data_IF_490065480941
#
_entry.id   IF_490065480941
#
_cell.length_a   1.000
_cell.length_b   1.000
_cell.length_c   1.000
_cell.angle_alpha   90.00
_cell.angle_beta   90.00
_cell.angle_gamma   90.00
#
_symmetry.space_group_name_H-M   'P 1'
#
loop_
_entity.id
_entity.type
_entity.pdbx_description
1 polymer ?
#
# COMPACT_ATOMS: atom_id res chain seq x y z
N UNK A 1 44.34 -23.12 -31.62
CA UNK A 1 43.92 -21.70 -31.54
C UNK A 1 42.24 -21.27 -32.34
N UNK A 2 41.12 -20.90 -31.56
CA UNK A 2 40.14 -21.19 -31.34
C UNK A 2 39.93 -19.99 -32.51
N UNK A 3 38.75 -21.06 -33.06
CA UNK A 3 37.68 -20.06 -34.68
C UNK A 3 36.42 -20.01 -34.04
N UNK A 4 35.93 -18.42 -34.06
CA UNK A 4 35.24 -18.02 -34.04
C UNK A 4 33.97 -17.21 -34.34
N UNK A 5 32.68 -17.23 -34.61
CA UNK A 5 32.08 -16.47 -35.28
C UNK A 5 31.05 -16.00 -34.45
N UNK A 6 30.20 -15.01 -34.90
CA UNK A 6 29.41 -14.29 -34.20
C UNK A 6 28.10 -13.52 -34.88
N UNK A 7 26.30 -13.79 -34.35
CA UNK A 7 25.73 -13.15 -35.31
C UNK A 7 24.66 -12.56 -34.24
N UNK A 8 24.12 -11.26 -34.76
CA UNK A 8 23.16 -10.99 -34.03
C UNK A 8 21.63 -10.82 -34.71
N UNK A 9 20.81 -11.32 -33.89
CA UNK A 9 19.46 -11.27 -34.32
C UNK A 9 18.65 -9.83 -33.10
N UNK A 10 17.83 -9.55 -34.19
CA UNK A 10 17.29 -8.47 -33.46
C UNK A 10 15.48 -9.00 -33.62
N UNK A 11 15.57 -9.28 -31.81
CA UNK A 11 13.88 -10.17 -31.36
C UNK A 11 12.61 -9.45 -31.48
N UNK A 12 12.42 -8.94 -32.92
CA UNK A 12 11.30 -8.22 -33.04
C UNK A 12 9.95 -8.92 -33.02
N UNK A 13 9.31 -8.49 -32.06
CA UNK A 13 7.83 -9.94 -31.79
C UNK A 13 8.01 -10.90 -31.11
N UNK A 14 8.98 -11.57 -30.52
CA UNK A 14 9.02 -12.75 -30.27
C UNK A 14 9.96 -12.48 -28.80
N UNK A 15 9.65 -13.37 -27.74
CA UNK A 15 9.87 -12.88 -26.68
C UNK A 15 11.35 -14.09 -26.23
N UNK A 16 12.05 -13.51 -24.87
CA UNK A 16 13.57 -14.36 -24.81
C UNK A 16 13.10 -15.99 -24.80
N UNK A 17 11.75 -16.38 -23.66
CA UNK A 17 11.40 -17.64 -23.73
C UNK A 17 11.31 -18.38 -25.05
N UNK A 18 10.70 -17.72 -25.95
CA UNK A 18 10.44 -18.10 -27.22
C UNK A 18 11.47 -18.27 -27.96
N UNK A 19 12.07 -17.25 -27.81
CA UNK A 19 13.66 -17.65 -28.90
C UNK A 19 14.38 -18.73 -28.32
N UNK A 20 14.51 -18.76 -27.25
CA UNK A 20 15.08 -19.89 -26.46
C UNK A 20 14.51 -21.66 -26.31
N UNK A 21 13.15 -21.36 -26.49
CA UNK A 21 12.24 -22.52 -26.63
C UNK A 21 12.41 -22.99 -28.02
N UNK A 22 12.25 -22.19 -29.49
CA UNK A 22 12.72 -22.71 -30.90
C UNK A 22 13.76 -22.79 -30.74
N UNK A 23 14.97 -22.10 -30.44
CA UNK A 23 16.40 -22.29 -30.52
C UNK A 23 16.93 -24.00 -30.15
N UNK A 24 15.97 -24.42 -28.66
CA UNK A 24 16.38 -26.03 -28.40
C UNK A 24 15.83 -26.79 -29.42
N UNK A 25 14.49 -26.49 -29.49
CA UNK A 25 14.27 -27.47 -30.08
C UNK A 25 14.67 -27.82 -31.91
N UNK A 26 15.15 -26.32 -32.39
CA UNK A 26 15.76 -26.75 -33.87
C UNK A 26 17.05 -27.57 -33.61
N UNK A 27 18.13 -26.97 -32.53
CA UNK A 27 19.22 -27.53 -31.96
C UNK A 27 19.40 -29.31 -31.97
N UNK A 28 18.36 -29.37 -30.98
CA UNK A 28 18.22 -30.87 -30.58
C UNK A 28 17.34 -31.82 -32.11
N UNK A 29 16.43 -31.17 -32.84
CA UNK A 29 16.57 -31.57 -33.90
C UNK A 29 17.63 -31.78 -35.46
N UNK A 30 18.65 -30.79 -35.35
CA UNK A 30 20.09 -30.56 -36.19
C UNK A 30 21.13 -31.47 -34.94
N UNK A 31 21.15 -32.25 -34.48
CA UNK A 31 21.73 -33.19 -33.94
C UNK A 31 22.87 -32.33 -32.68
N UNK A 32 22.66 -31.56 -32.14
CA UNK A 32 23.21 -30.66 -30.81
C UNK A 32 22.91 -31.60 -29.86
N UNK A 33 23.64 -31.56 -28.67
CA UNK A 33 23.65 -32.12 -27.29
C UNK A 33 23.42 -30.57 -26.61
N UNK A 34 22.05 -30.47 -25.94
CA UNK A 34 22.18 -29.21 -25.32
C UNK A 34 22.87 -29.31 -23.65
N UNK A 35 23.38 -28.58 -23.54
CA UNK A 35 24.45 -28.63 -22.40
C UNK A 35 24.08 -28.15 -21.17
N UNK A 36 23.55 -26.57 -21.59
CA UNK A 36 22.55 -26.13 -20.58
C UNK A 36 22.03 -24.68 -20.99
N UNK A 37 20.88 -24.48 -20.22
CA UNK A 37 19.84 -23.18 -21.17
C UNK A 37 19.24 -22.42 -19.79
N UNK A 38 18.68 -21.47 -19.80
CA UNK A 38 17.66 -20.95 -19.59
C UNK A 38 17.10 -20.02 -20.15
N UNK A 39 16.07 -18.88 -19.50
CA UNK A 39 15.51 -17.85 -20.14
C UNK A 39 16.09 -16.99 -21.33
N UNK A 40 17.16 -16.71 -20.43
CA UNK A 40 18.23 -15.73 -21.59
C UNK A 40 19.59 -16.32 -22.37
N UNK A 41 19.78 -17.30 -21.96
CA UNK A 41 21.27 -18.31 -22.42
C UNK A 41 21.11 -19.52 -22.49
N UNK A 42 22.02 -20.47 -23.70
CA UNK A 42 22.10 -21.64 -24.38
C UNK A 42 23.17 -21.84 -24.36
N UNK A 43 23.13 -23.15 -24.31
CA UNK A 43 24.41 -23.41 -24.80
C UNK A 43 24.71 -25.03 -25.23
N UNK A 44 24.74 -25.60 -26.69
CA UNK A 44 24.39 -26.62 -26.80
C UNK A 44 25.80 -26.97 -28.04
N UNK A 45 26.25 -28.22 -27.89
CA UNK A 45 27.76 -28.58 -28.82
C UNK A 45 27.37 -29.78 -29.48
N UNK A 46 28.25 -29.61 -30.83
CA UNK A 46 27.45 -30.37 -32.03
C UNK A 46 29.03 -31.24 -32.06
N UNK A 47 29.20 -32.39 -31.58
CA UNK A 47 30.62 -33.43 -32.51
C UNK A 47 30.35 -33.47 -33.88
N UNK A 48 31.73 -32.91 -34.27
CA UNK A 48 32.23 -32.56 -35.98
C UNK A 48 33.04 -33.90 -36.12
N UNK A 49 33.58 -34.56 -35.36
CA UNK A 49 34.15 -35.68 -36.02
C UNK A 49 34.97 -36.12 -34.17
N UNK A 50 35.85 -37.28 -34.39
CA UNK A 50 36.02 -38.33 -33.43
C UNK A 50 36.55 -37.58 -32.10
N UNK A 51 37.31 -36.18 -32.56
CA UNK A 51 37.74 -35.46 -31.29
C UNK A 51 37.61 -34.33 -31.12
N UNK A 52 36.39 -33.71 -31.81
CA UNK A 52 36.78 -32.45 -31.79
C UNK A 52 34.88 -31.64 -32.05
N UNK A 53 34.52 -30.56 -31.14
CA UNK A 53 33.30 -30.16 -31.13
C UNK A 53 33.21 -28.62 -31.28
N UNK A 54 32.02 -28.13 -31.99
CA UNK A 54 31.31 -27.05 -32.28
C UNK A 54 30.56 -26.78 -30.97
N UNK A 55 30.67 -25.12 -30.29
CA UNK A 55 29.83 -24.88 -29.13
C UNK A 55 29.29 -24.09 -29.65
N UNK A 56 27.97 -23.68 -29.49
CA UNK A 56 27.21 -22.39 -30.10
C UNK A 56 26.57 -22.47 -28.99
N UNK A 57 26.68 -20.61 -28.59
CA UNK A 57 26.26 -20.13 -27.49
C UNK A 57 25.07 -18.74 -27.66
N UNK A 58 24.12 -18.74 -27.27
CA UNK A 58 23.12 -17.91 -27.52
C UNK A 58 22.88 -17.05 -25.91
N UNK A 59 23.26 -15.73 -26.00
CA UNK A 59 23.21 -15.04 -25.12
C UNK A 59 22.13 -14.07 -25.40
N UNK A 60 20.97 -13.72 -24.72
CA UNK A 60 20.36 -12.75 -25.16
C UNK A 60 20.47 -11.47 -23.94
N UNK A 61 20.35 -10.23 -24.54
CA UNK A 61 20.32 -9.20 -24.28
C UNK A 61 19.37 -8.08 -24.64
N UNK A 62 18.40 -7.71 -23.69
CA UNK A 62 17.50 -6.70 -24.11
C UNK A 62 16.41 -7.56 -25.14
N UNK A 63 16.98 -7.20 -26.28
CA UNK A 63 15.81 -7.07 -27.51
C UNK A 63 17.02 -7.67 -28.55
N UNK A 64 18.00 -8.07 -28.25
CA UNK A 64 18.47 -8.70 -29.42
C UNK A 64 19.02 -10.62 -28.67
N UNK A 65 19.31 -11.26 -29.34
CA UNK A 65 20.28 -12.18 -29.74
C UNK A 65 21.55 -12.72 -29.92
N UNK A 66 22.63 -12.21 -29.19
CA UNK A 66 23.93 -12.81 -29.72
C UNK A 66 24.46 -14.44 -29.68
N UNK A 67 24.58 -14.74 -31.30
CA UNK A 67 25.02 -16.25 -31.01
C UNK A 67 26.23 -15.81 -31.33
N UNK A 68 26.88 -17.60 -30.92
CA UNK A 68 28.45 -17.47 -31.18
C UNK A 68 28.78 -19.03 -31.34
N UNK A 69 29.55 -19.41 -32.51
CA UNK A 69 29.86 -20.68 -32.85
C UNK A 69 31.40 -20.52 -32.51
N UNK A 70 31.96 -21.38 -31.60
CA UNK A 70 33.97 -21.95 -31.67
C UNK A 70 33.84 -23.01 -31.65
N UNK A 71 35.09 -23.25 -32.76
CA UNK A 71 35.29 -24.59 -32.69
C UNK A 71 36.80 -24.62 -32.56
N UNK A 72 37.70 -26.11 -32.50
CA UNK A 72 39.30 -26.04 -32.34
C UNK A 72 39.99 -25.97 -33.69
N UNK A 73 38.86 -26.36 -34.99
CA UNK A 73 39.26 -27.43 -35.56
C UNK A 73 39.81 -26.44 -36.79
N UNK A 74 38.70 -25.78 -37.43
CA UNK A 74 38.74 -24.98 -38.90
C UNK A 74 37.91 -23.65 -38.47
N UNK A 75 38.16 -22.64 -39.69
CA UNK A 75 37.39 -21.22 -39.56
C UNK A 75 36.42 -21.48 -40.02
N UNK A 76 35.91 -21.83 -40.86
CA UNK A 76 34.92 -22.29 -41.64
C UNK A 76 33.63 -23.17 -41.32
N UNK A 77 33.86 -24.25 -40.36
CA UNK A 77 33.12 -24.60 -39.52
C UNK A 77 31.99 -24.01 -38.29
N UNK A 78 32.28 -23.29 -38.04
CA UNK A 78 31.73 -22.10 -36.88
C UNK A 78 30.55 -21.27 -38.00
N UNK A 79 31.31 -20.86 -38.86
CA UNK A 79 30.47 -19.84 -39.86
C UNK A 79 29.26 -20.95 -40.45
N UNK A 80 29.63 -21.94 -41.09
CA UNK A 80 29.01 -23.02 -41.78
C UNK A 80 27.18 -23.26 -40.40
N UNK A 81 27.64 -23.52 -39.49
CA UNK A 81 26.98 -24.18 -38.19
C UNK A 81 26.17 -23.03 -37.74
N UNK A 82 26.95 -21.74 -37.84
CA UNK A 82 25.87 -20.85 -37.44
C UNK A 82 24.75 -20.32 -38.70
N UNK A 83 25.39 -19.92 -39.65
CA UNK A 83 24.42 -19.74 -40.87
C UNK A 83 23.50 -20.76 -41.21
N UNK A 84 23.44 -22.29 -40.70
CA UNK A 84 22.58 -23.22 -41.00
C UNK A 84 21.74 -22.94 -39.74
N UNK A 85 22.06 -23.01 -38.65
CA UNK A 85 21.30 -22.12 -37.38
C UNK A 85 20.45 -21.34 -37.55
N UNK A 86 20.64 -19.99 -38.11
CA UNK A 86 19.96 -18.95 -38.73
C UNK A 86 19.10 -19.60 -39.83
N UNK A 87 19.20 -19.53 -40.66
CA UNK A 87 18.41 -20.40 -41.70
C UNK A 87 17.04 -21.52 -41.26
N UNK A 88 17.43 -22.28 -40.42
CA UNK A 88 16.74 -23.17 -39.77
C UNK A 88 15.80 -22.21 -38.99
N UNK A 89 16.13 -21.60 -38.09
CA UNK A 89 15.54 -20.46 -37.20
C UNK A 89 14.76 -19.61 -38.16
N UNK A 90 15.05 -18.90 -39.55
CA UNK A 90 13.73 -17.92 -39.86
C UNK A 90 13.11 -18.79 -40.75
N UNK A 91 13.33 -20.50 -41.14
CA UNK A 91 12.17 -20.90 -41.38
C UNK A 91 11.27 -21.48 -40.69
N UNK A 92 11.65 -21.61 -39.49
CA UNK A 92 10.86 -21.90 -38.33
C UNK A 92 9.87 -20.62 -38.17
N UNK A 93 10.41 -19.34 -37.92
CA UNK A 93 9.54 -18.11 -37.66
C UNK A 93 8.79 -17.96 -38.96
N UNK A 94 9.12 -18.62 -40.36
CA UNK A 94 7.95 -18.28 -41.09
C UNK A 94 6.86 -19.45 -41.46
N UNK A 95 6.97 -20.17 -40.36
CA UNK A 95 5.53 -21.24 -40.50
C UNK A 95 4.43 -20.65 -40.36
N UNK A 96 3.59 -21.65 -41.39
CA UNK A 96 2.18 -20.82 -41.05
C UNK A 96 1.57 -21.41 -39.11
N UNK A 97 2.40 -22.30 -39.04
CA UNK A 97 2.30 -23.00 -37.14
C UNK A 97 2.63 -22.26 -36.54
N UNK A 98 3.76 -21.56 -36.73
CA UNK A 98 4.40 -20.94 -35.21
C UNK A 98 3.85 -20.52 -34.21
N UNK A 99 2.65 -20.46 -33.85
CA UNK A 99 2.10 -19.41 -32.91
C UNK A 99 1.55 -21.13 -31.63
N UNK A 100 1.16 -22.13 -32.34
CA UNK A 100 1.05 -23.33 -32.29
C UNK A 100 1.78 -24.07 -32.06
N UNK A 101 3.38 -24.05 -32.31
CA UNK A 101 4.29 -24.80 -32.41
C UNK A 101 5.15 -24.32 -31.20
N UNK A 102 5.17 -22.97 -30.95
CA UNK A 102 5.70 -22.20 -30.12
C UNK A 102 5.42 -22.16 -28.54
N UNK A 103 3.98 -21.93 -28.41
CA UNK A 103 3.09 -22.44 -27.50
C UNK A 103 3.64 -24.00 -26.56
N UNK A 104 3.51 -25.19 -27.57
CA UNK A 104 3.72 -26.00 -26.95
C UNK A 104 5.02 -26.03 -26.89
N UNK A 105 6.22 -25.87 -27.29
CA UNK A 105 7.55 -26.26 -27.23
C UNK A 105 8.06 -25.41 -25.64
N UNK A 106 7.16 -24.39 -25.17
CA UNK A 106 7.63 -23.57 -23.80
C UNK A 106 6.84 -23.93 -23.19
N UNK A 107 5.91 -24.94 -23.53
CA UNK A 107 5.72 -25.69 -22.05
C UNK A 107 6.66 -26.88 -21.88
N UNK A 108 6.78 -27.41 -22.73
CA UNK A 108 7.94 -28.54 -22.82
C UNK A 108 8.85 -28.40 -21.95
N UNK A 109 9.93 -27.55 -22.35
CA UNK A 109 10.83 -26.69 -22.22
C UNK A 109 11.12 -26.02 -20.63
N UNK A 110 10.13 -25.56 -20.91
CA UNK A 110 9.97 -24.88 -19.40
C UNK A 110 8.73 -24.85 -18.37
N UNK A 111 8.32 -25.88 -18.37
CA UNK A 111 6.84 -26.16 -17.34
C UNK A 111 7.24 -27.50 -17.56
N UNK A 112 7.81 -28.30 -18.48
CA UNK A 112 7.63 -30.59 -17.32
C UNK A 112 8.96 -30.60 -17.03
N UNK A 113 9.78 -29.40 -16.47
CA UNK A 113 11.16 -29.50 -15.81
C UNK A 113 10.99 -28.35 -14.81
N UNK A 114 10.43 -28.39 -13.88
CA UNK A 114 10.26 -26.97 -12.60
C UNK A 114 11.87 -26.99 -12.06
N UNK A 115 13.27 -26.33 -12.42
CA UNK A 115 14.12 -25.99 -12.31
C UNK A 115 14.16 -25.50 -10.52
N UNK A 116 14.96 -26.24 -9.70
CA UNK A 116 14.91 -25.73 -8.52
C UNK A 116 15.34 -24.50 -8.36
N UNK A 117 15.06 -23.91 -7.23
CA UNK A 117 15.15 -22.53 -7.06
C UNK A 117 16.44 -22.01 -6.05
N UNK A 118 17.19 -23.17 -5.87
CA UNK A 118 18.09 -23.16 -4.67
C UNK A 118 19.79 -23.43 -5.59
N UNK A 119 19.97 -22.29 -6.54
CA UNK A 119 21.71 -22.57 -6.49
C UNK A 119 22.00 -21.34 -7.29
N UNK A 120 21.31 -20.16 -6.76
CA UNK A 120 21.76 -18.72 -7.59
C UNK A 120 22.13 -17.78 -6.36
N UNK A 121 22.98 -18.09 -5.29
CA UNK A 121 23.68 -17.35 -4.23
C UNK A 121 25.20 -18.11 -4.81
N UNK A 122 25.88 -17.11 -4.69
CA UNK A 122 27.68 -17.38 -4.68
C UNK A 122 28.60 -18.20 -6.14
N UNK A 123 28.38 -17.07 -7.06
CA UNK A 123 29.77 -16.53 -7.14
C UNK A 123 29.35 -15.18 -8.86
N UNK A 124 29.63 -14.01 -8.42
CA UNK A 124 30.35 -12.98 -9.24
C UNK A 124 30.26 -11.99 -8.34
N UNK A 125 31.46 -11.99 -7.65
CA UNK A 125 32.18 -10.66 -7.31
C UNK A 125 32.97 -10.49 -8.12
N UNK A 126 32.79 -9.47 -8.76
CA UNK A 126 34.07 -8.51 -9.41
C UNK A 126 32.97 -7.27 -10.07
N UNK A 127 33.36 -6.53 -9.70
CA UNK A 127 33.48 -5.34 -10.78
C UNK A 127 31.50 -4.61 -11.48
N UNK A 128 30.78 -4.32 -10.47
CA UNK A 128 30.41 -3.35 -10.66
C UNK A 128 28.71 -2.69 -9.53
N UNK A 129 30.16 -2.41 -8.42
CA UNK A 129 29.59 -2.19 -7.16
C UNK A 129 29.85 -0.62 -7.26
N UNK A 130 28.44 0.35 -8.41
CA UNK A 130 27.78 1.21 -8.16
C UNK A 130 25.94 0.90 -8.59
N UNK A 131 25.86 0.00 -7.74
CA UNK A 131 24.29 -0.20 -8.14
C UNK A 131 23.65 0.80 -7.39
N UNK A 132 23.01 1.84 -7.47
CA UNK A 132 21.97 2.82 -7.13
C UNK A 132 21.51 2.23 -6.34
N UNK A 133 21.10 2.34 -5.08
CA UNK A 133 20.17 2.24 -4.30
C UNK A 133 18.92 2.49 -4.50
N UNK A 134 18.71 3.31 -5.94
CA UNK A 134 17.65 4.36 -5.74
C UNK A 134 17.16 3.84 -7.72
N UNK A 135 17.78 3.20 -8.13
CA UNK A 135 17.73 3.07 -9.44
C UNK A 135 15.73 2.29 -9.77
N UNK A 136 15.24 3.36 -11.00
CA UNK A 136 14.05 3.10 -10.88
C UNK A 136 14.65 1.95 -11.84
N UNK A 137 13.80 0.25 -11.48
CA UNK A 137 13.61 -0.72 -12.37
C UNK A 137 12.51 -0.66 -13.74
N UNK A 138 13.37 -0.71 -14.71
CA UNK A 138 12.80 -1.37 -16.04
C UNK A 138 11.44 -1.87 -15.56
N UNK A 139 10.59 -1.36 -15.97
CA UNK A 139 9.31 -2.30 -15.54
C UNK A 139 8.24 -1.68 -14.74
N UNK A 140 8.45 -1.15 -13.25
CA UNK A 140 7.37 -0.91 -12.27
C UNK A 140 8.08 0.68 -11.84
N UNK A 141 8.26 1.72 -12.80
CA UNK A 141 8.90 2.88 -11.98
C UNK A 141 7.81 3.88 -10.98
N UNK A 142 6.35 3.53 -11.08
CA UNK A 142 5.62 4.04 -9.94
C UNK A 142 5.98 3.11 -8.67
N UNK A 143 5.31 1.48 -8.86
CA UNK A 143 6.08 1.24 -7.46
C UNK A 143 7.29 1.22 -6.65
N UNK A 144 8.48 1.95 -7.41
CA UNK A 144 9.93 2.12 -7.29
C UNK A 144 9.27 3.54 -6.47
N UNK A 145 9.23 4.74 -6.84
CA UNK A 145 8.34 5.74 -6.46
C UNK A 145 7.68 5.54 -5.39
N UNK A 146 6.97 5.11 -5.20
CA UNK A 146 5.84 4.77 -4.08
C UNK A 146 6.92 4.30 -3.09
N UNK A 147 7.24 3.38 -2.88
CA UNK A 147 8.21 2.54 -1.82
C UNK A 147 9.14 3.70 -1.45
N UNK A 148 10.04 4.54 -2.50
CA UNK A 148 11.00 5.50 -1.70
C UNK A 148 10.65 6.84 -1.60
N UNK A 149 9.34 7.09 -1.78
CA UNK A 149 8.73 8.10 -0.92
C UNK A 149 7.96 7.34 0.55
N UNK A 150 7.28 6.21 0.36
CA UNK A 150 7.28 5.56 1.67
C UNK A 150 8.59 5.78 2.89
N UNK A 151 9.44 4.63 2.23
CA UNK A 151 10.40 5.46 2.98
C UNK A 151 11.10 6.78 3.65
N UNK A 152 11.28 7.54 2.87
CA UNK A 152 11.61 9.30 2.99
C UNK A 152 11.14 9.33 4.23
N UNK A 153 9.71 9.14 3.71
CA UNK A 153 8.73 9.90 4.85
C UNK A 153 8.87 9.55 5.94
N UNK A 154 9.07 8.22 6.16
CA UNK A 154 9.17 7.49 7.85
C UNK A 154 10.72 7.80 7.85
N UNK A 155 11.34 7.71 6.78
CA UNK A 155 12.66 8.31 8.11
C UNK A 155 12.86 9.95 8.55
N UNK A 156 12.38 10.60 7.64
CA UNK A 156 11.85 11.90 8.26
C UNK A 156 11.48 11.91 9.60
N UNK A 157 10.15 11.52 9.50
CA UNK A 157 9.45 10.97 10.51
C UNK A 157 9.88 11.00 11.76
N UNK A 158 11.02 9.57 11.79
CA UNK A 158 12.06 9.34 12.55
C UNK A 158 13.17 10.36 13.66
N UNK A 159 13.35 11.07 12.22
CA UNK A 159 14.48 11.98 12.75
C UNK A 159 13.97 13.42 13.42
N UNK A 160 12.62 13.71 12.94
CA UNK A 160 12.26 14.37 13.66
C UNK A 160 11.13 14.53 14.88
N UNK A 161 11.92 12.78 15.80
CA UNK A 161 11.72 12.70 17.03
C UNK A 161 10.64 11.41 17.05
N UNK A 162 9.49 11.17 15.99
CA UNK A 162 8.43 10.21 16.02
C UNK A 162 9.52 8.46 16.73
N UNK A 163 8.55 7.71 17.20
CA UNK A 163 9.40 6.45 17.96
C UNK A 163 9.24 5.22 16.48
N UNK A 164 10.41 5.01 16.48
CA UNK A 164 10.78 4.19 15.65
C UNK A 164 10.00 2.84 15.37
N UNK A 165 9.52 2.61 16.89
CA UNK A 165 8.69 1.27 17.08
C UNK A 165 7.07 1.41 17.20
N UNK A 166 7.17 2.43 18.11
CA UNK A 166 5.38 2.91 18.58
C UNK A 166 5.01 3.99 18.80
N UNK A 167 4.98 4.76 17.58
CA UNK A 167 4.42 6.57 17.56
C UNK A 167 3.08 6.47 18.22
N UNK A 168 3.12 7.82 18.90
CA UNK A 168 2.08 7.82 19.84
C UNK A 168 0.89 8.69 18.75
N UNK A 169 -0.32 8.58 19.09
CA UNK A 169 -2.01 8.90 18.43
C UNK A 169 -1.56 10.38 17.96
N UNK A 170 -0.62 11.26 18.89
CA UNK A 170 -0.12 12.55 18.83
C UNK A 170 0.80 12.62 17.57
N UNK A 171 1.89 12.04 17.00
CA UNK A 171 2.56 11.79 16.38
C UNK A 171 1.67 11.68 14.97
N UNK A 172 1.61 10.86 14.96
CA UNK A 172 0.49 9.80 13.86
C UNK A 172 -0.54 11.57 13.19
N UNK A 173 -0.95 11.82 14.31
CA UNK A 173 -1.87 12.83 13.69
C UNK A 173 -1.18 13.91 13.24
N UNK A 174 -0.63 14.59 14.08
CA UNK A 174 0.34 16.13 13.69
C UNK A 174 1.04 15.50 12.17
N UNK A 175 1.52 14.03 11.75
CA UNK A 175 1.89 14.13 10.64
C UNK A 175 1.29 13.73 9.10
N UNK A 176 -0.30 13.44 9.75
CA UNK A 176 -1.72 13.96 8.69
C UNK A 176 -1.62 12.27 8.54
N UNK A 177 -1.99 11.72 9.79
CA UNK A 177 -2.67 10.24 9.96
C UNK A 177 -4.20 10.55 9.82
N UNK A 178 -5.07 9.71 8.90
CA UNK A 178 -6.00 9.30 8.73
C UNK A 178 -7.10 9.41 9.86
N UNK A 179 -8.13 10.74 10.24
CA UNK A 179 -8.51 10.79 11.70
C UNK A 179 -9.94 11.62 11.22
N UNK A 180 -11.59 10.74 11.36
CA UNK A 180 -12.33 11.29 11.09
C UNK A 180 -12.87 12.56 11.74
N UNK A 181 -12.53 13.24 12.98
CA UNK A 181 -12.97 14.30 13.30
C UNK A 181 -12.29 15.96 12.94
N UNK A 182 -11.03 15.35 12.17
CA UNK A 182 -10.19 16.69 11.40
C UNK A 182 -10.65 16.74 10.31
N UNK A 183 -10.67 15.71 9.68
CA UNK A 183 -10.99 15.33 7.99
C UNK A 183 -12.48 16.19 7.96
N UNK A 184 -13.49 15.84 9.15
CA UNK A 184 -15.03 16.30 8.56
C UNK A 184 -14.49 17.98 9.37
N UNK A 185 -13.44 18.59 9.70
CA UNK A 185 -13.12 20.01 10.13
C UNK A 185 -12.79 20.53 8.71
N UNK A 186 -12.48 19.87 8.18
CA UNK A 186 -11.41 20.53 6.48
C UNK A 186 -10.23 19.80 5.98
N UNK A 187 -9.71 18.81 6.84
CA UNK A 187 -8.58 18.51 6.87
C UNK A 187 -8.25 16.99 6.14
N UNK A 188 -9.64 17.32 4.65
CA UNK A 188 -9.06 15.93 3.45
C UNK A 188 -7.90 15.37 2.93
N UNK A 189 -6.92 16.09 2.86
CA UNK A 189 -5.63 16.06 2.68
C UNK A 189 -5.48 14.86 2.98
N UNK A 190 -5.82 14.66 4.17
CA UNK A 190 -5.75 13.22 5.49
C UNK A 190 -5.90 12.27 4.67
N UNK A 191 -6.50 11.94 4.13
CA UNK A 191 -6.95 10.98 3.20
C UNK A 191 -5.98 10.36 2.60
N UNK A 192 -5.01 10.98 1.83
CA UNK A 192 -4.16 11.08 1.06
C UNK A 192 -2.71 10.64 2.00
N UNK A 193 -2.29 11.20 2.84
CA UNK A 193 -1.19 11.92 3.38
C UNK A 193 -0.93 10.48 4.41
N UNK A 194 -1.94 10.30 5.17
CA UNK A 194 -2.02 9.13 5.67
C UNK A 194 -1.38 7.52 5.46
N UNK A 195 -1.74 7.76 3.69
CA UNK A 195 -1.06 6.07 3.05
C UNK A 195 0.40 6.45 2.56
N UNK A 196 1.03 7.02 3.03
CA UNK A 196 2.21 7.38 3.41
C UNK A 196 3.14 7.48 4.83
N UNK A 197 2.57 7.44 6.09
CA UNK A 197 3.00 7.75 7.34
C UNK A 197 2.81 5.86 7.83
N UNK A 198 4.01 5.50 8.30
CA UNK A 198 3.66 4.33 8.74
C UNK A 198 4.44 4.77 10.86
N UNK A 199 3.45 3.21 11.39
CA UNK A 199 2.94 3.10 12.53
C UNK A 199 4.44 2.48 13.38
N UNK A 200 5.28 2.92 12.54
CA UNK A 200 7.11 1.93 13.37
C UNK A 200 7.08 0.99 12.07
N UNK A 201 8.40 0.66 12.33
CA UNK A 201 9.65 -0.46 11.43
C UNK A 201 9.20 -1.28 10.78
N UNK A 202 8.35 -2.18 11.49
CA UNK A 202 7.92 -3.48 11.22
C UNK A 202 6.68 -3.41 10.16
N UNK A 203 5.98 -2.26 10.74
CA UNK A 203 4.97 -1.76 9.90
C UNK A 203 5.24 -1.25 8.15
N UNK A 204 6.24 -0.71 8.10
CA UNK A 204 6.38 0.08 7.21
C UNK A 204 7.63 -1.19 5.40
N UNK A 205 7.99 -1.94 6.65
CA UNK A 205 9.01 -3.36 6.18
C UNK A 205 8.05 -4.03 5.37
N UNK A 206 7.10 -4.67 6.07
CA UNK A 206 5.89 -5.31 5.64
C UNK A 206 5.16 -5.00 4.08
N UNK A 207 4.68 -3.50 4.39
CA UNK A 207 3.78 -2.68 3.66
C UNK A 207 4.43 -2.52 2.26
N UNK A 208 6.07 -2.71 2.34
CA UNK A 208 6.81 -1.92 1.08
C UNK A 208 6.98 -3.49 0.77
N UNK A 209 7.62 -4.23 1.32
CA UNK A 209 7.71 -5.71 0.63
C UNK A 209 6.60 -6.38 0.10
N UNK A 210 5.57 -6.03 0.62
CA UNK A 210 4.06 -6.22 -0.12
C UNK A 210 3.75 -5.78 -1.41
N UNK A 211 3.76 -4.22 -1.19
CA UNK A 211 3.95 -3.15 -2.05
C UNK A 211 5.19 -3.73 -3.56
N UNK A 212 6.07 -4.25 -2.95
CA UNK A 212 7.24 -4.84 -3.97
C UNK A 212 6.72 -6.15 -4.61
N UNK A 213 5.87 -6.50 -3.98
CA UNK A 213 5.58 -8.30 -4.26
C UNK A 213 4.31 -7.93 -5.51
N UNK A 214 3.23 -7.33 -5.54
CA UNK A 214 2.28 -7.36 -6.07
C UNK A 214 2.34 -5.83 -6.98
N UNK A 215 3.48 -5.08 -6.85
CA UNK A 215 3.40 -4.40 -7.68
C UNK A 215 4.29 -4.11 -9.01
N UNK A 216 5.64 -5.52 -8.55
CA UNK A 216 6.45 -6.17 -10.12
C UNK A 216 5.60 -6.91 -10.96
N UNK A 217 4.33 -7.15 -10.21
CA UNK A 217 3.41 -8.05 -11.51
C UNK A 217 2.27 -7.04 -12.17
N UNK A 218 1.91 -6.02 -11.39
CA UNK A 218 0.81 -5.42 -11.65
C UNK A 218 1.01 -4.26 -12.56
N UNK A 219 2.06 -3.99 -12.24
CA UNK A 219 2.39 -2.31 -13.00
C UNK A 219 2.86 -2.97 -14.47
N UNK A 220 3.66 -3.59 -14.45
CA UNK A 220 3.71 -4.19 -15.78
C UNK A 220 2.48 -4.37 -16.82
N UNK A 221 1.72 -5.06 -16.23
CA UNK A 221 0.84 -6.01 -16.62
C UNK A 221 -0.38 -4.87 -17.47
N UNK A 222 -0.98 -3.81 -16.22
CA UNK A 222 -1.92 -2.83 -16.76
C UNK A 222 -1.25 -1.16 -17.31
N UNK A 223 0.45 -1.22 -17.33
CA UNK A 223 0.77 -0.06 -16.99
C UNK A 223 0.83 1.12 -16.07
N UNK A 224 1.84 2.05 -16.12
CA UNK A 224 2.67 2.47 -14.81
C UNK A 224 1.25 4.09 -14.58
N UNK A 225 0.42 4.09 -15.20
CA UNK A 225 -0.49 5.32 -15.38
C UNK A 225 -1.46 4.54 -14.66
N UNK A 226 -2.00 3.71 -15.27
CA UNK A 226 -3.46 3.18 -14.57
C UNK A 226 -2.69 2.31 -13.41
N UNK A 227 -1.52 1.75 -13.39
CA UNK A 227 -1.15 1.44 -11.43
C UNK A 227 -1.42 2.21 -10.64
N UNK A 228 -0.80 3.41 -10.88
CA UNK A 228 -0.55 4.60 -10.14
C UNK A 228 -1.87 5.20 -9.85
N UNK A 229 -2.57 5.49 -10.73
CA UNK A 229 -3.76 6.10 -10.25
C UNK A 229 -4.81 5.27 -9.63
N UNK A 230 -4.78 3.54 -10.18
CA UNK A 230 -5.50 2.75 -9.07
C UNK A 230 -5.11 2.51 -7.62
N UNK A 231 -3.77 2.75 -7.38
CA UNK A 231 -3.44 2.95 -6.02
C UNK A 231 -3.62 3.77 -5.41
N UNK A 232 -3.60 4.80 -6.23
CA UNK A 232 -4.47 6.32 -4.92
C UNK A 232 -5.46 6.47 -4.89
N UNK A 233 -6.75 5.89 -5.89
CA UNK A 233 -7.55 5.73 -5.42
C UNK A 233 -8.04 4.43 -4.79
N UNK A 234 -7.14 3.48 -4.89
CA UNK A 234 -8.01 2.14 -3.56
C UNK A 234 -7.16 2.82 -2.07
N UNK A 235 -6.22 3.43 -1.90
CA UNK A 235 -5.42 4.41 -0.96
C UNK A 235 -6.51 5.46 -0.42
N UNK A 236 -7.64 6.13 -1.30
CA UNK A 236 -8.40 7.25 -0.74
C UNK A 236 -9.61 6.40 -0.31
N UNK A 237 -10.15 5.30 -1.33
CA UNK A 237 -10.98 4.44 -0.63
C UNK A 237 -11.11 4.04 0.54
N UNK A 238 -9.92 3.32 0.60
CA UNK A 238 -9.44 2.62 1.73
C UNK A 238 -9.91 3.56 3.16
N UNK A 239 -9.09 4.85 3.04
CA UNK A 239 -9.05 5.81 3.95
C UNK A 239 -10.43 6.72 4.41
N UNK A 240 -11.48 6.94 3.20
CA UNK A 240 -12.92 7.00 3.20
C UNK A 240 -13.57 5.57 4.16
N UNK A 241 -13.17 4.69 4.05
CA UNK A 241 -13.97 3.54 4.42
C UNK A 241 -13.60 3.08 6.15
N UNK A 242 -12.34 3.64 6.18
CA UNK A 242 -11.75 3.48 7.44
C UNK A 242 -12.36 4.96 8.26
N UNK A 243 -12.66 5.66 7.96
CA UNK A 243 -13.76 6.73 8.62
C UNK A 243 -15.08 6.98 8.67
N UNK A 244 -15.58 5.97 7.70
CA UNK A 244 -16.83 5.67 7.81
C UNK A 244 -16.89 4.75 9.50
N UNK A 245 -15.90 3.73 9.67
CA UNK A 245 -16.03 2.94 10.16
C UNK A 245 -15.38 3.27 11.64
N UNK A 246 -14.11 4.02 12.04
CA UNK A 246 -13.63 3.93 12.88
C UNK A 246 -14.15 5.76 13.24
N UNK A 247 -14.76 5.95 15.03
CA UNK A 247 -15.20 7.17 14.97
C UNK A 247 -14.00 8.43 15.71
N UNK A 248 -12.84 7.87 16.54
CA UNK A 248 -12.00 8.22 16.99
C UNK A 248 -10.50 7.62 16.83
N UNK A 249 -10.61 6.87 16.37
CA UNK A 249 -9.40 6.01 15.90
C UNK A 249 -8.41 6.57 14.84
N UNK A 250 -7.38 6.79 15.25
CA UNK A 250 -6.15 7.14 14.03
C UNK A 250 -5.80 5.96 13.17
N UNK A 251 -5.91 6.08 11.78
CA UNK A 251 -5.09 5.12 10.80
C UNK A 251 -4.22 5.68 10.28
N UNK A 252 -3.08 5.18 9.83
CA UNK A 252 -1.82 5.20 8.80
C UNK A 252 -1.32 4.06 7.89
N UNK A 253 -0.91 4.15 7.16
CA UNK A 253 -0.18 3.62 6.37
C UNK A 253 -0.33 3.29 5.05
N UNK A 254 0.37 2.68 4.19
CA UNK A 254 0.00 2.18 2.75
C UNK A 254 -0.83 0.82 2.72
N UNK A 255 -1.52 0.14 3.22
CA UNK A 255 -2.12 -1.09 3.39
C UNK A 255 -3.62 -1.09 2.61
N UNK A 256 -4.19 0.18 2.89
CA UNK A 256 -5.24 0.18 1.98
C UNK A 256 -5.24 -0.10 0.60
N UNK A 257 -4.00 0.69 -0.04
CA UNK A 257 -3.91 1.06 -1.48
C UNK A 257 -2.99 -0.30 -1.81
N UNK A 258 -2.33 -0.79 -0.98
CA UNK A 258 -1.74 -2.50 -1.28
C UNK A 258 -2.99 -3.65 -1.00
N UNK A 259 -3.68 -3.19 -0.53
CA UNK A 259 -5.05 -4.21 -0.26
C UNK A 259 -5.58 -3.78 -1.85
N UNK A 260 -5.73 -2.60 -2.32
CA UNK A 260 -6.69 -2.53 -3.81
C UNK A 260 -5.83 -3.03 -4.84
N UNK A 261 -4.41 -3.16 -4.69
CA UNK A 261 -3.85 -3.92 -5.86
C UNK A 261 -3.98 -5.59 -5.65
N UNK A 262 -4.07 -6.10 -4.55
CA UNK A 262 -4.62 -7.47 -4.43
C UNK A 262 -6.06 -7.74 -4.75
N UNK A 263 -6.41 -6.98 -4.74
CA UNK A 263 -8.25 -6.81 -5.63
C UNK A 263 -8.29 -6.94 -6.73
N UNK A 264 -7.70 -5.83 -7.29
CA UNK A 264 -7.18 -5.78 -8.41
C UNK A 264 -6.68 -6.94 -9.19
N UNK A 265 -5.55 -7.61 -8.40
CA UNK A 265 -5.43 -8.56 -9.51
C UNK A 265 -6.07 -9.91 -9.46
N UNK A 266 -6.90 -10.21 -8.16
CA UNK A 266 -7.31 -11.56 -7.84
C UNK A 266 -8.59 -10.96 -8.76
N UNK A 267 -9.57 -9.72 -8.88
CA UNK A 267 -10.40 -10.02 -10.03
C UNK A 267 -9.70 -10.23 -11.26
N UNK A 268 -8.43 -9.50 -11.84
CA UNK A 268 -8.09 -10.16 -12.83
C UNK A 268 -7.83 -11.78 -13.41
N UNK A 269 -7.37 -12.65 -11.88
CA UNK A 269 -7.36 -13.65 -11.66
C UNK A 269 -8.43 -14.21 -11.60
N UNK A 270 -9.50 -13.47 -12.04
CA UNK A 270 -10.88 -14.66 -12.17
C UNK A 270 -11.58 -14.47 -13.94
N UNK A 271 -10.76 -13.64 -14.21
CA UNK A 271 -11.16 -13.33 -15.84
C UNK A 271 -10.08 -14.42 -16.65
N UNK A 272 -10.41 -14.52 -18.22
CA UNK A 272 -9.27 -15.67 -18.84
C UNK A 272 -8.92 -15.01 -19.62
N UNK A 273 -8.16 -13.77 -19.43
CA UNK A 273 -7.69 -12.66 -19.54
C UNK A 273 -5.52 -12.99 -19.76
N UNK A 274 -5.85 -13.98 -18.34
CA UNK A 274 -4.50 -14.77 -17.82
C UNK A 274 -4.53 -16.29 -18.36
N UNK A 275 -3.33 -16.84 -18.44
CA UNK A 275 -3.51 -18.27 -18.61
C UNK A 275 -3.97 -19.08 -17.32
N UNK A 276 -4.24 -20.33 -17.72
CA UNK A 276 -5.48 -20.76 -16.16
C UNK A 276 -4.18 -21.76 -15.44
N UNK A 277 -2.97 -21.85 -15.77
CA UNK A 277 -1.85 -22.42 -14.89
C UNK A 277 -1.68 -21.54 -14.09
N UNK A 278 -0.48 -20.09 -14.46
CA UNK A 278 -0.76 -19.08 -13.46
C UNK A 278 -1.82 -18.44 -12.59
N UNK A 279 -3.16 -18.29 -13.36
CA UNK A 279 -4.28 -18.05 -12.55
C UNK A 279 -4.27 -18.92 -11.15
N UNK A 280 -3.82 -20.11 -11.06
CA UNK A 280 -4.27 -20.93 -10.05
C UNK A 280 -3.00 -21.34 -9.14
N UNK A 281 -1.82 -20.58 -9.56
CA UNK A 281 -0.54 -20.67 -8.61
C UNK A 281 -0.52 -19.38 -8.31
N UNK A 282 -1.30 -18.26 -8.63
CA UNK A 282 -1.10 -16.82 -8.01
C UNK A 282 -2.27 -16.81 -7.31
N UNK A 283 -3.35 -17.34 -7.49
CA UNK A 283 -4.73 -17.22 -6.19
C UNK A 283 -4.25 -17.77 -5.21
N UNK A 284 -3.51 -19.48 -5.07
CA UNK A 284 -3.24 -20.17 -4.07
C UNK A 284 -2.00 -19.33 -3.39
N UNK A 285 -1.47 -18.80 -4.44
CA UNK A 285 -0.18 -17.78 -3.16
C UNK A 285 -0.70 -16.57 -2.37
N UNK A 286 -1.53 -15.53 -2.86
CA UNK A 286 -1.87 -14.49 -2.59
C UNK A 286 -2.96 -14.69 -1.32
N UNK A 287 -3.83 -15.55 -2.11
CA UNK A 287 -4.85 -15.61 -1.09
C UNK A 287 -5.14 -16.11 0.46
N UNK A 288 -4.35 -16.87 0.66
CA UNK A 288 -3.96 -17.17 2.20
C UNK A 288 -3.07 -15.93 2.58
N UNK A 289 -2.35 -15.58 2.10
CA UNK A 289 -2.08 -13.94 2.86
C UNK A 289 -3.00 -12.74 2.94
N UNK A 290 -3.94 -12.70 1.72
CA UNK A 290 -4.89 -11.37 2.09
C UNK A 290 -5.83 -11.84 3.41
N UNK A 291 -6.39 -13.36 3.56
CA UNK A 291 -7.18 -13.80 4.19
C UNK A 291 -6.07 -14.13 5.91
N UNK A 292 -5.43 -14.23 5.79
CA UNK A 292 -4.63 -14.10 7.30
C UNK A 292 -4.27 -12.74 7.68
N UNK A 293 -4.25 -11.92 6.62
CA UNK A 293 -3.58 -10.37 7.31
C UNK A 293 -4.94 -10.05 7.58
N UNK A 294 -5.99 -10.06 7.01
CA UNK A 294 -7.56 -9.55 7.38
C UNK A 294 -7.27 -10.41 9.05
N UNK A 295 -7.29 -11.59 9.05
CA UNK A 295 -7.32 -12.28 10.30
C UNK A 295 -6.92 -11.64 11.27
N UNK A 296 -5.68 -11.56 10.63
CA UNK A 296 -4.75 -11.27 12.25
C UNK A 296 -5.30 -9.45 12.25
N UNK A 297 -5.62 -8.48 11.61
CA UNK A 297 -6.32 -7.50 11.33
C UNK A 297 -6.85 -7.02 13.06
N UNK A 298 -7.54 -7.90 13.35
CA UNK A 298 -8.13 -8.49 15.02
C UNK A 298 -7.55 -7.20 15.41
N UNK A 299 -6.20 -7.57 16.17
CA UNK A 299 -5.44 -6.56 16.92
C UNK A 299 -5.00 -5.18 16.55
N UNK A 300 -4.79 -4.47 17.60
CA UNK A 300 -5.32 -2.72 17.94
C UNK A 300 -4.46 -1.82 16.53
N UNK A 301 -3.52 -2.34 15.89
CA UNK A 301 -2.51 -2.00 15.16
C UNK A 301 -3.24 -2.32 13.53
N UNK A 302 -3.94 -2.56 13.07
CA UNK A 302 -4.26 -3.01 11.55
C UNK A 302 -5.90 -2.19 11.45
N UNK A 303 -5.93 -1.69 10.66
CA UNK A 303 -7.21 -1.09 10.05
C UNK A 303 -7.85 -1.77 9.03
N UNK A 304 -8.36 -3.07 9.25
CA UNK A 304 -9.52 -4.05 8.26
C UNK A 304 -10.23 -3.27 7.31
N UNK A 305 -10.98 -2.03 8.33
CA UNK A 305 -11.96 -1.21 7.12
C UNK A 305 -11.18 -0.35 6.28
N UNK A 306 -9.88 0.49 6.15
CA UNK A 306 -9.09 0.63 5.68
C UNK A 306 -8.93 -0.76 4.36
N UNK A 307 -8.79 -1.91 5.05
CA UNK A 307 -8.33 -2.56 3.58
C UNK A 307 -9.64 -3.38 3.14
N UNK A 308 -10.58 -3.32 3.53
CA UNK A 308 -11.73 -3.80 2.87
C UNK A 308 -11.74 -2.74 1.95
N UNK A 309 -12.24 -1.19 2.02
CA UNK A 309 -12.62 -0.49 1.45
C UNK A 309 -11.43 -0.14 0.16
N UNK A 310 -10.36 -0.54 0.62
CA UNK A 310 -9.20 -1.11 -0.57
C UNK A 310 -9.34 -1.79 -1.22
N UNK A 311 -9.45 -3.13 -1.13
CA UNK A 311 -9.71 -4.59 -1.84
C UNK A 311 -11.10 -4.59 -2.69
N UNK A 312 -12.17 -3.83 -2.01
CA UNK A 312 -12.92 -3.77 -2.92
C UNK A 312 -13.32 -3.03 -3.78
N UNK A 313 -12.95 -1.62 -4.06
CA UNK A 313 -12.14 -0.64 -4.88
C UNK A 313 -11.21 -1.49 -5.82
N UNK A 314 -10.24 -1.98 -5.44
CA UNK A 314 -9.08 -2.56 -6.25
C UNK A 314 -10.06 -3.92 -6.87
N UNK A 315 -10.87 -4.52 -6.84
CA UNK A 315 -11.73 -5.75 -6.99
C UNK A 315 -12.52 -4.42 -8.76
N UNK A 316 -13.53 -3.21 -8.09
CA UNK A 316 -13.74 -2.60 -9.28
C UNK A 316 -12.88 -2.14 -10.20
N UNK A 317 -11.78 -1.89 -10.03
CA UNK A 317 -10.69 -1.69 -11.17
C UNK A 317 -10.66 -3.08 -11.98
N UNK A 318 -10.37 -4.25 -11.31
CA UNK A 318 -9.71 -4.94 -12.24
C UNK A 318 -11.06 -5.77 -12.77
N UNK A 319 -11.73 -5.66 -12.68
CA UNK A 319 -13.12 -6.04 -14.22
C UNK A 319 -12.82 -4.48 -14.69
N UNK A 320 -12.96 -3.47 -14.65
CA UNK A 320 -12.70 -2.25 -15.82
C UNK A 320 -11.79 -2.26 -16.32
N UNK A 321 -10.24 -3.19 -15.96
CA UNK A 321 -9.56 -2.94 -16.42
C UNK A 321 -9.64 -4.69 -17.55
N UNK A 322 -10.15 -5.58 -17.01
CA UNK A 322 -10.72 -6.27 -18.04
C UNK A 322 -11.40 -6.15 -19.10
N UNK A 323 -12.57 -5.30 -18.75
CA UNK A 323 -13.36 -4.59 -19.62
C UNK A 323 -12.11 -3.89 -20.76
N UNK A 324 -11.60 -3.10 -20.27
CA UNK A 324 -10.73 -2.53 -21.47
C UNK A 324 -9.69 -3.27 -22.17
N UNK A 325 -9.09 -4.05 -21.70
CA UNK A 325 -8.31 -4.87 -22.22
C UNK A 325 -9.48 -5.87 -23.43
N UNK A 326 -10.51 -6.60 -23.44
CA UNK A 326 -11.66 -6.57 -24.34
C UNK A 326 -11.82 -5.66 -25.59
N UNK A 327 -11.31 -4.50 -25.52
CA UNK A 327 -12.53 -3.29 -25.98
C UNK A 327 -10.73 -2.22 -26.16
N UNK A 328 -9.20 -2.05 -26.12
CA UNK A 328 -8.46 -1.03 -26.26
C UNK A 328 -8.48 -0.02 -26.81
N UNK A 329 -9.36 -0.04 -27.67
CA UNK A 329 -9.81 0.93 -28.96
C UNK A 329 -10.51 1.86 -28.44
N UNK A 330 -11.46 1.57 -27.60
CA UNK A 330 -12.81 2.26 -26.83
C UNK A 330 -12.75 3.73 -26.50
N UNK A 331 -12.69 4.84 -26.96
CA UNK A 331 -12.39 6.16 -26.18
C UNK A 331 -13.40 5.88 -24.74
N UNK A 332 -14.98 5.08 -25.49
CA UNK A 332 -15.64 5.38 -23.91
C UNK A 332 -15.25 4.25 -22.93
N UNK A 333 -14.64 3.10 -22.98
CA UNK A 333 -14.22 2.38 -22.10
C UNK A 333 -12.96 3.21 -21.44
N UNK A 334 -12.08 3.72 -21.95
CA UNK A 334 -11.15 4.54 -21.28
C UNK A 334 -11.35 5.66 -20.26
N UNK A 335 -12.60 6.00 -20.83
CA UNK A 335 -13.17 7.06 -20.06
C UNK A 335 -13.50 7.12 -18.98
N UNK A 336 -14.80 5.48 -19.07
CA UNK A 336 -15.30 4.53 -17.74
C UNK A 336 -14.07 4.35 -16.96
N UNK A 337 -13.15 3.64 -16.99
CA UNK A 337 -12.14 3.58 -16.36
C UNK A 337 -11.42 4.39 -15.07
N UNK A 338 -11.49 5.80 -15.92
CA UNK A 338 -10.91 6.43 -14.66
C UNK A 338 -12.47 7.43 -14.59
N UNK A 339 -12.88 7.76 -15.25
CA UNK A 339 -14.22 8.71 -14.58
C UNK A 339 -15.29 7.64 -13.07
N UNK A 340 -15.75 6.41 -13.70
CA UNK A 340 -16.07 5.92 -12.42
C UNK A 340 -15.69 5.75 -10.96
N UNK A 341 -14.40 5.29 -11.07
CA UNK A 341 -14.21 5.65 -9.37
C UNK A 341 -13.78 7.19 -8.89
N UNK A 342 -13.67 7.75 -10.13
CA UNK A 342 -13.43 9.24 -9.28
C UNK A 342 -14.62 9.98 -9.05
N UNK A 343 -15.96 9.58 -9.63
CA UNK A 343 -17.36 10.05 -9.06
C UNK A 343 -18.04 9.26 -7.82
N UNK A 344 -17.54 7.96 -7.60
CA UNK A 344 -17.68 7.17 -6.76
C UNK A 344 -16.94 7.57 -5.40
N UNK A 345 -15.95 8.08 -5.69
CA UNK A 345 -14.88 9.00 -4.81
C UNK A 345 -15.67 10.15 -4.58
N UNK A 346 -15.93 11.10 -5.04
CA UNK A 346 -16.51 12.26 -5.06
C UNK A 346 -17.77 12.51 -4.16
N UNK A 347 -18.98 10.96 -4.97
CA UNK A 347 -20.16 10.89 -4.07
C UNK A 347 -20.48 10.24 -2.81
N UNK A 348 -19.21 9.44 -2.41
CA UNK A 348 -18.75 8.69 -0.98
C UNK A 348 -17.64 10.44 -0.12
N UNK A 349 -17.43 11.32 -0.72
CA UNK A 349 -17.29 12.58 0.19
C UNK A 349 -17.72 13.53 0.66
N UNK A 350 -19.10 13.64 -0.77
CA UNK A 350 -20.46 14.24 -0.05
C UNK A 350 -21.41 13.47 0.78
N UNK A 351 -21.33 12.24 0.72
CA UNK A 351 -22.19 11.43 1.71
C UNK A 351 -21.48 12.11 2.55
N UNK A 352 -20.03 11.47 2.88
CA UNK A 352 -19.59 11.53 3.95
C UNK A 352 -19.72 12.97 4.93
N UNK A 353 -19.36 13.66 3.87
CA UNK A 353 -19.74 15.79 4.55
C UNK A 353 -20.58 16.01 5.11
N UNK A 354 -21.88 15.40 4.25
CA UNK A 354 -23.46 15.55 4.40
C UNK A 354 -24.02 14.95 6.00
N UNK A 355 -23.21 13.67 5.96
CA UNK A 355 -24.70 12.61 6.46
C UNK A 355 -23.60 11.56 7.95
N UNK A 356 -22.29 11.65 7.93
CA UNK A 356 -21.51 11.07 8.71
C UNK A 356 -21.45 12.27 10.11
N UNK A 357 -21.96 11.85 11.18
CA UNK A 357 -22.02 12.88 12.12
C UNK A 357 -20.78 13.31 13.00
N UNK A 358 -20.78 14.58 13.16
CA UNK A 358 -19.19 15.27 13.52
C UNK A 358 -19.24 15.46 15.35
N UNK A 359 -18.82 14.26 16.26
CA UNK A 359 -19.21 14.68 17.63
C UNK A 359 -18.04 15.85 18.01
N UNK A 360 -16.89 16.19 17.53
CA UNK A 360 -16.01 16.95 17.82
C UNK A 360 -16.40 18.59 17.80
N UNK A 361 -16.84 18.83 16.50
CA UNK A 361 -17.81 19.80 16.81
C UNK A 361 -18.88 20.07 17.80
N UNK A 362 -19.63 19.06 18.02
CA UNK A 362 -20.04 19.13 19.19
C UNK A 362 -19.67 19.34 20.77
N UNK A 363 -18.85 18.52 21.05
CA UNK A 363 -17.81 18.38 21.66
C UNK A 363 -17.40 19.86 21.85
N UNK A 364 -16.52 20.40 21.14
CA UNK A 364 -16.31 21.75 20.96
C UNK A 364 -16.94 22.60 21.28
N UNK A 365 -18.40 22.78 20.90
CA UNK A 365 -19.01 23.51 20.88
C UNK A 365 -19.60 23.60 22.40
N UNK A 366 -19.66 22.40 23.01
CA UNK A 366 -20.17 21.79 24.41
C UNK A 366 -19.24 22.58 25.35
N UNK A 367 -17.95 22.30 25.03
CA UNK A 367 -16.70 22.83 25.54
C UNK A 367 -16.46 24.58 26.09
N UNK A 368 -16.25 24.94 24.88
CA UNK A 368 -16.73 26.49 24.91
C UNK A 368 -17.74 26.86 25.42
N UNK A 369 -19.03 26.18 25.32
CA UNK A 369 -20.18 26.58 26.20
C UNK A 369 -19.44 26.78 27.66
N UNK A 370 -19.27 25.41 28.29
CA UNK A 370 -18.79 25.33 29.49
C UNK A 370 -17.92 26.17 29.98
N UNK A 371 -16.71 26.40 29.08
CA UNK A 371 -15.73 27.86 29.56
C UNK A 371 -16.51 29.01 29.54
N UNK A 372 -17.41 29.18 28.88
CA UNK A 372 -18.37 30.70 28.91
C UNK A 372 -19.09 30.14 30.11
N UNK A 373 -19.71 29.50 30.17
CA UNK A 373 -20.57 29.77 31.52
C UNK A 373 -19.64 30.40 32.91
N UNK A 374 -18.49 29.22 32.99
CA UNK A 374 -17.83 28.80 34.36
C UNK A 374 -17.26 30.52 34.45
N UNK A 375 -16.33 31.13 32.89
CA UNK A 375 -15.70 32.57 33.39
C UNK A 375 -16.90 33.25 34.16
N UNK A 376 -18.13 33.14 33.91
CA UNK A 376 -18.77 34.48 33.87
C UNK A 376 -19.71 33.53 35.25
N UNK A 377 -19.96 32.56 35.37
CA UNK A 377 -20.25 32.12 36.89
C UNK A 377 -19.13 32.78 38.13
N UNK A 378 -17.41 32.59 37.78
CA UNK A 378 -16.62 33.11 38.53
C UNK A 378 -16.55 34.49 38.55
N UNK A 379 -16.86 35.33 37.74
CA UNK A 379 -16.79 36.74 37.61
C UNK A 379 -18.28 37.11 38.87
N UNK A 380 -19.29 36.37 38.06
CA UNK A 380 -20.51 36.99 39.30
C UNK A 380 -20.01 36.63 40.87
N UNK A 381 -19.97 34.92 41.26
CA UNK A 381 -19.17 35.07 42.57
C UNK A 381 -17.72 35.82 43.18
N UNK A 382 -16.95 37.01 42.29
CA UNK A 382 -16.39 37.68 43.01
C UNK A 382 -17.04 38.74 43.89
N UNK A 383 -18.42 38.95 43.39
CA UNK A 383 -19.34 39.71 43.95
C UNK A 383 -20.36 39.24 45.51
N UNK A 384 -19.65 38.39 46.72
CA UNK A 384 -20.07 37.15 47.51
C UNK A 384 -21.24 38.08 48.28
N UNK A 385 -21.43 39.57 48.02
CA UNK A 385 -22.58 39.72 48.56
C UNK A 385 -23.94 40.06 48.47
N UNK A 386 -23.78 40.02 47.06
CA UNK A 386 -24.90 40.68 45.97
C UNK A 386 -25.67 38.96 45.27
N UNK A 387 -26.79 38.29 46.42
CA UNK A 387 -27.19 37.23 46.54
C UNK A 387 -28.01 37.06 44.82
N UNK A 388 -28.52 38.23 44.42
CA UNK A 388 -28.81 37.91 43.04
C UNK A 388 -27.35 37.37 41.90
N UNK A 389 -26.54 37.93 42.17
CA UNK A 389 -25.05 37.23 41.54
C UNK A 389 -25.10 36.05 41.79
N UNK A 390 -24.63 35.46 43.04
CA UNK A 390 -24.77 34.31 43.61
C UNK A 390 -26.15 33.62 42.64
N UNK A 391 -26.98 33.60 42.92
CA UNK A 391 -28.02 33.03 41.97
C UNK A 391 -28.41 32.85 40.63
N UNK A 392 -27.57 33.80 40.40
CA UNK A 392 -26.97 33.60 38.73
C UNK A 392 -25.74 32.56 38.37
N UNK A 393 -25.08 32.71 39.04
CA UNK A 393 -23.76 31.83 38.96
C UNK A 393 -24.13 30.35 39.07
N UNK A 394 -25.17 30.02 40.08
CA UNK A 394 -25.69 29.21 40.47
C UNK A 394 -26.81 28.27 39.17
N UNK A 395 -27.44 29.14 38.48
CA UNK A 395 -27.93 28.94 37.17
C UNK A 395 -26.74 28.09 36.17
N UNK A 396 -25.48 29.18 36.03
CA UNK A 396 -24.55 28.86 34.90
C UNK A 396 -23.76 27.67 35.55
N UNK A 397 -23.72 27.39 36.86
CA UNK A 397 -23.15 26.05 37.05
C UNK A 397 -23.85 24.80 36.89
N UNK A 398 -25.29 24.96 36.72
CA UNK A 398 -26.03 23.80 35.95
C UNK A 398 -26.24 24.13 34.77
N UNK A 399 -26.12 25.21 34.09
CA UNK A 399 -26.02 24.89 32.46
C UNK A 399 -24.57 23.87 32.33
N UNK A 400 -23.33 25.01 32.92
CA UNK A 400 -22.14 23.87 32.49
C UNK A 400 -21.97 22.46 33.13
N UNK A 401 -22.49 21.86 34.41
CA UNK A 401 -22.82 20.14 34.42
C UNK A 401 -23.90 19.93 33.53
N UNK A 402 -24.98 20.53 33.08
CA UNK A 402 -25.52 19.91 31.94
C UNK A 402 -24.83 19.83 30.48
N UNK A 403 -24.12 20.56 30.02
CA UNK A 403 -23.20 20.74 29.04
C UNK A 403 -22.26 19.50 29.46
N UNK A 404 -21.31 19.37 30.22
CA UNK A 404 -20.50 18.19 30.43
C UNK A 404 -21.22 17.19 30.87
N UNK A 405 -22.20 16.83 31.35
CA UNK A 405 -23.15 15.72 31.23
C UNK A 405 -23.31 15.07 29.58
N UNK A 406 -24.00 15.82 28.92
CA UNK A 406 -23.63 15.80 27.66
C UNK A 406 -22.63 15.45 26.99
N UNK A 407 -21.15 15.76 27.36
CA UNK A 407 -20.26 15.40 26.77
C UNK A 407 -20.04 13.63 27.20
N UNK A 408 -20.55 13.43 28.08
CA UNK A 408 -20.12 12.01 28.41
C UNK A 408 -20.76 11.16 27.70
N UNK A 409 -22.19 11.53 27.19
CA UNK A 409 -22.74 10.55 25.92
C UNK A 409 -22.22 10.70 24.60
N UNK A 410 -21.62 11.71 24.44
CA UNK A 410 -20.30 11.57 23.03
C UNK A 410 -19.44 10.15 23.16
N UNK A 411 -19.55 9.31 22.00
CA UNK A 411 -18.56 8.32 21.97
C UNK A 411 -17.56 8.84 21.51
N UNK A 412 -16.02 9.11 22.75
CA UNK A 412 -15.13 9.82 22.49
C UNK A 412 -14.12 8.26 22.83
N UNK A 413 -13.04 8.84 22.95
CA UNK A 413 -11.53 8.05 22.91
C UNK A 413 -11.75 7.89 24.53
N UNK A 414 -11.62 6.84 25.17
CA UNK A 414 -10.85 6.60 26.45
C UNK A 414 -10.60 7.87 27.33
N UNK A 415 -9.40 8.32 26.95
CA UNK A 415 -8.78 9.40 27.48
C UNK A 415 -9.41 10.40 27.65
N UNK A 416 -9.96 10.86 26.70
CA UNK A 416 -11.15 11.98 26.05
C UNK A 416 -12.45 11.96 27.70
N UNK A 417 -12.74 10.45 27.40
CA UNK A 417 -13.69 10.20 28.49
C UNK A 417 -13.36 10.61 29.60
N UNK A 418 -11.92 10.32 30.26
CA UNK A 418 -11.83 10.58 31.73
C UNK A 418 -11.40 11.51 31.84
N UNK A 419 -11.08 12.75 30.87
CA UNK A 419 -10.93 14.51 31.04
C UNK A 419 -12.28 14.93 31.30
N UNK A 420 -13.07 14.23 30.34
CA UNK A 420 -14.70 15.12 30.71
C UNK A 420 -15.29 14.25 32.07
N UNK A 421 -14.91 12.89 32.71
CA UNK A 421 -15.35 12.79 33.95
C UNK A 421 -14.69 13.89 34.82
N UNK A 422 -13.75 13.85 34.82
CA UNK A 422 -12.83 15.04 35.76
C UNK A 422 -13.30 16.43 35.61
N UNK A 423 -13.82 16.79 34.11
CA UNK A 423 -14.33 18.39 34.43
C UNK A 423 -15.62 18.23 34.74
N UNK A 424 -16.11 17.29 34.62
CA UNK A 424 -17.53 17.12 35.25
C UNK A 424 -17.39 17.30 36.83
N UNK A 425 -16.68 16.59 36.84
CA UNK A 425 -16.39 16.31 38.80
C UNK A 425 -16.19 17.61 39.43
N UNK A 426 -14.87 18.54 38.44
CA UNK A 426 -14.82 19.60 38.83
C UNK A 426 -15.92 20.66 39.15
N UNK A 427 -17.07 20.49 38.18
CA UNK A 427 -17.94 21.12 38.09
C UNK A 427 -18.62 21.27 39.24
N UNK A 428 -19.31 19.99 39.03
CA UNK A 428 -19.95 19.57 40.30
C UNK A 428 -19.21 20.44 41.71
N UNK A 429 -18.41 19.95 42.24
CA UNK A 429 -17.54 20.89 42.71
C UNK A 429 -17.63 22.68 43.20
N UNK A 430 -17.62 22.89 42.22
CA UNK A 430 -17.74 24.70 42.06
C UNK A 430 -19.09 24.76 42.34
N UNK A 431 -20.04 24.31 41.64
CA UNK A 431 -21.71 24.32 42.10
C UNK A 431 -21.56 24.36 43.57
N UNK A 432 -21.10 23.44 44.43
CA UNK A 432 -21.11 22.71 46.20
C UNK A 432 -20.55 23.48 46.52
N UNK A 433 -19.22 24.46 46.49
CA UNK A 433 -18.56 25.38 46.83
C UNK A 433 -19.53 26.75 47.03
N UNK A 434 -20.08 27.22 45.87
CA UNK A 434 -20.49 28.27 45.71
C UNK A 434 -22.15 27.80 46.93
N UNK A 435 -22.48 26.51 47.12
CA UNK A 435 -23.98 26.57 48.18
C UNK A 435 -22.95 26.64 50.00
N UNK A 436 -21.78 26.68 49.71
CA UNK A 436 -21.62 26.60 51.48
C UNK A 436 -21.10 27.74 51.45
N UNK A 437 -20.62 28.73 50.37
CA UNK A 437 -20.58 30.14 50.46
C UNK A 437 -21.75 31.16 51.11
N UNK A 438 -22.87 30.48 50.57
CA UNK A 438 -24.63 30.99 51.55
C UNK A 438 -24.80 30.35 52.33
N UNK A 439 -23.76 29.42 53.48
CA UNK A 439 -23.52 28.79 54.92
C UNK A 439 -22.87 29.02 55.34
N UNK A 440 -22.74 30.18 56.57
CA UNK A 440 -21.98 29.91 57.81
C UNK A 440 -20.94 29.22 58.41
N UNK A 441 -22.07 28.04 58.87
CA UNK A 441 -21.47 27.43 59.15
C UNK A 441 -20.49 26.23 58.68
N UNK A 442 -20.84 26.10 57.43
CA UNK A 442 -19.85 25.09 56.74
C UNK A 442 -18.71 25.32 56.51
N UNK A 443 -17.67 26.46 57.29
CA UNK A 443 -16.64 26.68 56.87
C UNK A 443 -15.16 25.62 56.37
N UNK A 444 -15.59 24.39 57.13
CA UNK A 444 -14.70 23.46 57.16
C UNK A 444 -14.89 22.14 55.81
N UNK A 445 -16.47 22.60 55.79
CA UNK A 445 -17.16 21.84 54.15
C UNK A 445 -16.55 22.86 52.87
N UNK A 446 -16.32 24.16 52.96
CA UNK A 446 -16.11 24.89 52.44
C UNK A 446 -14.27 24.83 52.05
N UNK A 447 -13.81 24.59 52.93
CA UNK A 447 -11.88 24.47 52.86
C UNK A 447 -11.58 23.36 52.26
N UNK A 448 -12.60 21.89 52.65
CA UNK A 448 -12.14 20.70 52.01
C UNK A 448 -12.46 20.93 50.69
N UNK A 449 -13.92 21.16 49.86
CA UNK A 449 -14.06 21.58 48.88
C UNK A 449 -13.46 22.00 48.22
N UNK A 450 -12.91 23.41 48.45
CA UNK A 450 -12.09 24.41 48.14
C UNK A 450 -10.27 23.33 47.78
N UNK A 451 -9.69 22.69 48.86
CA UNK A 451 -8.90 21.58 48.32
C UNK A 451 -9.36 20.72 47.27
N UNK A 452 -10.42 20.18 47.62
CA UNK A 452 -10.51 19.81 46.00
C UNK A 452 -10.48 19.81 44.75
N UNK A 453 -10.75 21.08 45.05
CA UNK A 453 -11.19 21.84 43.68
C UNK A 453 -9.49 21.91 43.06
N UNK A 454 -8.65 22.22 43.83
CA UNK A 454 -7.32 22.85 43.83
C UNK A 454 -6.66 21.35 43.39
N UNK A 455 -6.95 19.92 43.82
CA UNK A 455 -6.26 18.47 43.55
C UNK A 455 -6.73 18.69 42.57
N UNK A 456 -8.13 18.62 42.30
CA UNK A 456 -8.75 18.05 40.48
C UNK A 456 -7.84 19.07 39.55
N UNK A 457 -7.60 20.23 39.80
CA UNK A 457 -7.10 21.02 38.93
C UNK A 457 -5.85 20.85 38.11
N UNK A 458 -4.81 20.82 39.79
CA UNK A 458 -3.53 20.30 39.40
C UNK A 458 -3.78 18.78 38.30
N UNK A 459 -4.40 17.68 38.95
CA UNK A 459 -4.99 16.80 38.14
C UNK A 459 -5.00 16.66 36.88
N UNK A 460 -5.52 17.84 36.14
CA UNK A 460 -6.36 18.38 34.88
C UNK A 460 -5.28 19.02 33.82
N UNK A 461 -4.48 19.76 35.12
CA UNK A 461 -2.92 20.35 34.41
C UNK A 461 -1.85 19.63 34.20
N UNK A 462 -2.04 18.88 34.79
CA UNK A 462 -0.35 17.83 34.33
C UNK A 462 -0.99 16.49 33.37
N UNK A 463 -0.25 17.16 32.40
CA UNK A 463 -0.02 16.69 31.40
C UNK A 463 0.50 14.90 31.25
#
# INVERSE_FOLDING_TARGET
MLYKNQEKIELIDIEAPEFIASSLHLLSKNGWKIENFNYERLSAVKNINQSENCILNINIRNTSADITCETNFDIETPKNELNNFIISYTEFLSSNDFEEQITELKYHYFMDNPIEYDDFAVKNSEKSSRKKLFGFYKGHPVTSVIILLNFLVFVIMVVSGVSLMMPETEEILKWGGNFRPLILEGEWWRLLSCCFIHIGIIHILFNMWALYNIGIVIEPMIGSFRFGFAYIICGLAGSLNSIVWHYATPSAGASGAIFGMFGLFAALLTTNLLEKGFRSAMLKSIMPMIVLNLILGTSAMIDNAGHIGGLLTGVLFGYLIAWRFKFPKSTIVNIILFAIPILLLASSVFAINKYLPNPYKEYKNLLANINKYEISALELEKNQQNQNSLKQADLLWDKAIKDATELQNLKLDKNTEVVNERLLYYLKLRKKELNYLNQPEDYDKLRNTSQSIDSILKIINEK
#
